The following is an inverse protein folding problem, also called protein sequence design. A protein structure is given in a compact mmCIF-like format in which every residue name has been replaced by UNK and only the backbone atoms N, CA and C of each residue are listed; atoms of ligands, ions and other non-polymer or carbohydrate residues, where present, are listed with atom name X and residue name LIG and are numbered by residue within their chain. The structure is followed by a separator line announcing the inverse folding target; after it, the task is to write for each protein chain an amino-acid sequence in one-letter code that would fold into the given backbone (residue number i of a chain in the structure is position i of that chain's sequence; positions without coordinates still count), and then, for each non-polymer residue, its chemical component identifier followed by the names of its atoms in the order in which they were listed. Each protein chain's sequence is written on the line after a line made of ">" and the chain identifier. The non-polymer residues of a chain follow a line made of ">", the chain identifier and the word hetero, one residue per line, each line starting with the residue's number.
data_IF_254844476448
#
_entry.id   IF_254844476448
#
_cell.length_a   1.000
_cell.length_b   1.000
_cell.length_c   1.000
_cell.angle_alpha   90.00
_cell.angle_beta   90.00
_cell.angle_gamma   90.00
#
_symmetry.space_group_name_H-M   'P 1'
#
loop_
_entity.id
_entity.type
_entity.pdbx_description
1 polymer ?
#
# COMPACT_ATOMS: atom_id res chain seq x y z
N UNK A 1 31.23 32.97 -10.32
CA UNK A 1 29.89 32.83 -10.58
C UNK A 1 29.30 32.49 -9.54
N UNK A 2 27.96 33.32 -9.04
CA UNK A 2 27.30 33.21 -7.84
C UNK A 2 26.17 32.19 -8.00
N UNK A 3 25.68 31.43 -7.21
CA UNK A 3 24.31 30.41 -7.37
C UNK A 3 23.63 31.44 -8.22
N UNK A 4 23.05 32.51 -8.05
CA UNK A 4 22.31 33.51 -8.64
C UNK A 4 22.26 33.66 -9.89
N UNK A 5 23.89 34.22 -10.37
CA UNK A 5 24.01 33.84 -11.84
C UNK A 5 24.40 32.56 -12.47
N UNK A 6 23.99 31.62 -11.99
CA UNK A 6 24.18 30.40 -12.68
C UNK A 6 22.54 30.18 -12.83
N UNK A 7 21.32 30.05 -11.93
CA UNK A 7 20.43 30.10 -11.76
C UNK A 7 19.64 31.20 -13.04
N UNK A 8 20.17 32.29 -13.01
CA UNK A 8 19.50 33.63 -14.33
C UNK A 8 20.23 32.39 -15.49
N UNK A 9 21.27 31.93 -15.67
CA UNK A 9 22.08 31.39 -16.78
C UNK A 9 21.09 30.41 -17.38
N UNK A 10 20.82 29.26 -16.44
CA UNK A 10 19.63 28.13 -16.34
C UNK A 10 18.51 28.70 -17.07
N UNK A 11 17.75 29.97 -16.34
CA UNK A 11 16.39 29.95 -16.81
C UNK A 11 16.61 31.15 -18.30
N UNK A 12 17.41 31.29 -18.79
CA UNK A 12 17.65 31.96 -20.15
C UNK A 12 17.62 31.10 -21.22
N UNK A 13 18.51 29.96 -20.98
CA UNK A 13 18.73 28.67 -21.58
C UNK A 13 17.17 27.79 -21.46
N UNK A 14 15.98 27.61 -20.68
CA UNK A 14 15.12 27.08 -20.65
C UNK A 14 14.10 27.86 -21.12
N UNK A 15 14.15 29.03 -20.94
CA UNK A 15 12.77 29.71 -21.99
C UNK A 15 13.25 29.46 -23.64
N UNK A 16 15.00 29.81 -23.84
CA UNK A 16 14.85 29.04 -25.10
C UNK A 16 14.44 28.00 -26.10
N UNK A 17 14.37 27.05 -24.64
CA UNK A 17 14.72 25.45 -25.43
C UNK A 17 12.86 25.02 -25.21
N UNK A 18 11.91 25.62 -24.40
CA UNK A 18 10.53 25.96 -24.49
C UNK A 18 10.12 24.60 -23.83
N UNK A 19 10.93 24.68 -22.53
CA UNK A 19 10.72 23.32 -21.40
C UNK A 19 9.58 23.59 -20.97
N UNK A 20 8.44 22.48 -21.03
CA UNK A 20 7.42 23.63 -20.17
C UNK A 20 7.05 21.88 -18.88
N UNK A 21 7.09 21.91 -18.05
CA UNK A 21 6.50 21.30 -16.82
C UNK A 21 4.97 20.74 -17.28
N UNK A 22 4.85 19.79 -16.72
CA UNK A 22 2.94 19.28 -16.96
C UNK A 22 2.31 20.02 -15.86
N UNK A 23 1.04 20.06 -16.48
CA UNK A 23 0.13 20.73 -15.66
C UNK A 23 0.17 20.56 -14.29
N UNK A 24 0.08 21.23 -13.16
CA UNK A 24 -0.21 20.85 -12.01
C UNK A 24 -1.14 20.23 -11.54
N UNK A 25 -2.34 20.53 -12.21
CA UNK A 25 -3.43 19.93 -11.72
C UNK A 25 -3.15 18.14 -12.22
N UNK A 26 -2.79 17.91 -12.68
CA UNK A 26 -2.24 16.64 -13.14
C UNK A 26 -2.00 15.61 -12.24
N UNK A 27 -0.78 16.11 -11.99
CA UNK A 27 0.13 15.79 -10.67
C UNK A 27 -0.58 15.80 -9.58
N UNK A 28 -1.09 17.15 -9.17
CA UNK A 28 -2.44 16.90 -8.14
C UNK A 28 -3.97 15.89 -8.59
N UNK A 29 -4.16 15.82 -9.26
CA UNK A 29 -4.85 14.75 -9.45
C UNK A 29 -4.56 13.22 -8.86
N UNK A 30 -3.72 12.95 -9.50
CA UNK A 30 -2.90 11.75 -8.89
C UNK A 30 -3.08 11.85 -7.27
N UNK A 31 -2.25 12.79 -6.72
CA UNK A 31 -2.09 12.39 -5.24
C UNK A 31 -3.60 12.52 -4.57
N UNK A 32 -4.31 13.45 -5.51
CA UNK A 32 -5.43 13.67 -4.62
C UNK A 32 -6.62 11.89 -4.98
N UNK A 33 -6.66 11.43 -5.87
CA UNK A 33 -6.98 9.99 -6.03
C UNK A 33 -6.31 8.60 -5.16
N UNK A 34 -5.09 9.22 -4.87
CA UNK A 34 -4.09 7.86 -3.79
C UNK A 34 -4.83 8.23 -2.61
N UNK A 35 -4.69 9.76 -2.23
CA UNK A 35 -5.00 10.21 -0.72
C UNK A 35 -6.72 9.89 -0.79
N UNK A 36 -7.88 9.91 -1.93
CA UNK A 36 -8.83 9.70 -1.76
C UNK A 36 -9.67 8.23 -1.66
N UNK A 37 -8.65 7.25 -1.96
CA UNK A 37 -8.71 5.77 -2.14
C UNK A 37 -9.30 5.88 -3.61
N UNK A 38 -9.52 6.13 -4.54
CA UNK A 38 -9.90 6.01 -6.06
C UNK A 38 -8.71 5.15 -6.72
N UNK A 39 -9.14 3.60 -6.36
CA UNK A 39 -8.42 2.11 -7.19
C UNK A 39 -8.16 2.73 -8.34
N UNK A 40 -9.64 2.81 -9.19
CA UNK A 40 -10.05 2.87 -10.40
C UNK A 40 -9.20 3.57 -10.97
N UNK A 41 -8.62 5.40 -10.28
CA UNK A 41 -8.24 5.99 -11.19
C UNK A 41 -6.43 5.75 -11.01
N UNK A 42 -6.36 5.62 -9.89
CA UNK A 42 -5.07 5.14 -9.54
C UNK A 42 -4.44 3.66 -10.37
N UNK A 43 -5.25 2.69 -10.59
CA UNK A 43 -5.02 2.12 -11.48
C UNK A 43 -4.76 1.70 -13.31
N UNK A 44 -5.77 2.77 -13.72
CA UNK A 44 -5.82 3.45 -14.77
C UNK A 44 -4.07 4.43 -15.36
N UNK A 45 -3.76 5.28 -14.54
CA UNK A 45 -2.65 5.76 -14.11
C UNK A 45 -1.53 4.65 -14.46
N UNK A 46 -1.63 3.79 -13.10
CA UNK A 46 -0.62 2.87 -13.55
C UNK A 46 -0.47 1.97 -14.74
N UNK A 47 -1.32 1.75 -15.48
CA UNK A 47 -1.60 1.20 -16.84
C UNK A 47 -0.88 1.87 -18.40
N UNK A 48 -0.93 3.09 -17.92
CA UNK A 48 -0.85 4.30 -19.07
C UNK A 48 0.94 4.81 -18.49
N UNK A 49 1.39 3.89 -17.73
CA UNK A 49 2.87 4.73 -17.35
C UNK A 49 3.04 5.98 -17.32
N UNK A 50 2.23 6.81 -16.91
CA UNK A 50 2.45 8.40 -16.82
C UNK A 50 3.65 8.71 -15.82
N UNK A 51 4.03 7.91 -15.48
CA UNK A 51 5.15 8.21 -14.35
C UNK A 51 6.57 8.30 -14.62
N UNK A 52 6.57 7.59 -15.68
CA UNK A 52 8.06 7.85 -16.63
C UNK A 52 7.82 8.26 -17.87
N UNK A 53 6.58 8.73 -18.38
CA UNK A 53 6.58 9.59 -19.54
C UNK A 53 7.79 10.98 -19.15
N UNK A 54 8.53 10.92 -20.67
CA UNK A 54 9.70 11.58 -20.46
C UNK A 54 8.85 13.58 -20.29
N UNK A 55 7.69 13.70 -20.95
CA UNK A 55 6.87 14.69 -21.67
C UNK A 55 6.52 15.48 -20.24
N UNK A 56 7.37 16.76 -20.05
CA UNK A 56 7.04 17.65 -19.22
C UNK A 56 7.41 17.04 -17.78
N UNK A 57 8.23 16.31 -18.01
CA UNK A 57 8.92 15.43 -16.44
C UNK A 57 10.34 16.53 -16.62
N UNK A 58 10.29 17.20 -15.30
CA UNK A 58 11.73 18.05 -15.22
C UNK A 58 12.87 17.07 -15.06
N UNK A 59 14.31 17.89 -15.78
CA UNK A 59 15.37 17.34 -15.51
C UNK A 59 16.67 17.63 -13.85
N UNK A 60 16.11 16.56 -13.48
CA UNK A 60 17.08 16.74 -12.03
C UNK A 60 18.14 15.79 -12.15
N UNK A 61 18.73 15.32 -13.36
CA UNK A 61 19.92 14.87 -13.12
C UNK A 61 20.11 14.69 -14.56
N UNK A 62 21.35 14.40 -14.68
CA UNK A 62 21.77 13.81 -16.46
C UNK A 62 22.14 12.49 -16.72
N UNK A 63 21.85 11.51 -15.65
CA UNK A 63 21.66 10.10 -15.41
C UNK A 63 20.44 9.94 -15.64
N UNK A 64 19.36 9.52 -16.40
CA UNK A 64 18.63 8.93 -16.92
C UNK A 64 17.67 7.91 -15.53
N UNK A 65 18.54 7.51 -14.96
CA UNK A 65 18.08 6.52 -14.27
C UNK A 65 18.22 7.10 -12.87
N UNK A 66 19.14 7.95 -11.95
CA UNK A 66 19.07 8.65 -11.09
C UNK A 66 18.11 9.86 -11.22
N UNK A 67 17.34 10.59 -12.57
CA UNK A 67 16.68 11.04 -12.73
C UNK A 67 15.37 10.77 -12.48
N UNK A 68 14.96 9.40 -12.18
CA UNK A 68 13.96 9.01 -12.09
C UNK A 68 13.72 8.53 -11.18
N UNK A 69 14.80 8.03 -9.90
CA UNK A 69 15.18 7.90 -8.44
C UNK A 69 14.43 9.11 -7.90
N UNK A 70 14.95 10.22 -8.09
CA UNK A 70 14.31 11.86 -7.80
C UNK A 70 13.16 11.92 -7.98
N UNK A 71 12.89 11.81 -8.96
CA UNK A 71 10.92 11.95 -9.56
C UNK A 71 10.47 10.97 -8.51
N UNK A 72 10.92 9.66 -7.85
CA UNK A 72 10.23 8.28 -7.22
C UNK A 72 9.97 9.16 -5.79
N UNK A 73 11.35 9.78 -5.37
CA UNK A 73 11.33 10.39 -4.05
C UNK A 73 10.53 11.43 -4.03
N UNK A 74 10.51 12.45 -4.81
CA UNK A 74 9.23 13.77 -4.67
C UNK A 74 7.98 13.06 -4.66
N UNK A 75 7.78 11.84 -5.81
CA UNK A 75 6.25 11.43 -5.59
C UNK A 75 5.82 10.93 -4.07
N UNK A 76 7.08 9.74 -3.75
CA UNK A 76 6.35 9.40 -2.72
C UNK A 76 6.30 10.32 -1.61
N UNK A 77 6.89 11.27 -1.09
CA UNK A 77 7.06 12.60 -0.33
C UNK A 77 5.94 12.72 -0.63
N UNK A 78 5.21 13.42 -1.69
CA UNK A 78 4.30 14.25 -1.55
C UNK A 78 2.85 12.83 -1.32
N UNK A 79 2.57 11.96 -2.38
CA UNK A 79 1.58 11.09 -1.48
C UNK A 79 1.78 11.37 0.15
N UNK A 80 3.25 10.65 0.37
CA UNK A 80 2.64 10.59 1.39
C UNK A 80 2.16 11.74 2.71
N UNK A 81 2.66 13.03 2.23
CA UNK A 81 2.09 14.23 2.88
C UNK A 81 0.51 14.28 2.63
N UNK A 82 0.19 13.74 1.56
CA UNK A 82 -1.48 14.02 1.60
C UNK A 82 -2.62 12.80 1.86
N UNK A 83 -1.69 11.72 1.79
CA UNK A 83 -2.67 10.79 2.67
C UNK A 83 -2.29 11.10 4.13
N UNK A 84 -1.60 11.59 5.07
CA UNK A 84 -1.32 12.01 6.28
C UNK A 84 -2.71 13.18 6.52
N UNK A 85 -2.60 14.28 5.18
CA UNK A 85 -3.66 15.57 5.42
C UNK A 85 -4.86 14.42 5.53
N UNK A 86 -5.26 13.67 4.50
CA UNK A 86 -6.70 12.98 4.95
C UNK A 86 -6.61 11.96 5.68
N UNK A 87 -6.22 11.91 6.79
CA UNK A 87 -6.74 11.30 8.33
C UNK A 87 -5.29 9.64 8.32
N UNK A 88 -4.52 9.41 7.11
CA UNK A 88 -3.17 8.39 7.63
C UNK A 88 -2.69 9.04 8.55
N UNK A 89 -2.51 7.55 9.61
CA UNK A 89 -1.88 7.63 10.80
C UNK A 89 0.12 8.28 10.53
N UNK A 90 0.27 9.05 11.01
CA UNK A 90 1.54 9.64 10.70
C UNK A 90 2.78 8.86 10.91
N UNK A 91 3.08 8.25 11.46
CA UNK A 91 4.07 6.90 11.63
C UNK A 91 4.15 6.07 10.32
N UNK A 92 2.64 5.33 10.47
CA UNK A 92 2.49 4.92 9.33
C UNK A 92 2.53 4.81 8.10
N UNK A 93 2.17 6.43 7.80
CA UNK A 93 2.67 6.90 6.46
C UNK A 93 4.18 6.85 6.33
N UNK A 94 4.88 7.61 6.86
CA UNK A 94 6.43 7.90 7.37
C UNK A 94 6.82 6.50 6.97
N UNK A 95 6.72 5.34 7.74
CA UNK A 95 7.49 4.21 7.51
C UNK A 95 7.27 3.38 6.18
N UNK A 96 5.89 3.91 5.38
CA UNK A 96 5.72 3.15 4.01
C UNK A 96 6.08 4.07 3.32
N UNK A 97 6.52 5.29 3.44
CA UNK A 97 7.54 6.07 2.40
C UNK A 97 9.12 6.01 3.30
N UNK A 98 9.76 5.06 3.57
CA UNK A 98 10.78 4.87 4.14
C UNK A 98 10.79 3.60 3.72
N UNK A 99 10.56 3.10 3.58
CA UNK A 99 10.37 1.25 2.77
C UNK A 99 10.03 2.04 1.57
N UNK A 100 9.23 2.39 1.04
CA UNK A 100 9.50 2.70 -0.80
C UNK A 100 10.55 3.50 -0.90
N UNK A 101 11.25 4.19 -0.70
CA UNK A 101 12.74 4.82 -0.62
C UNK A 101 14.13 3.69 -0.62
N UNK A 102 14.09 2.96 0.41
CA UNK A 102 14.88 2.19 0.34
C UNK A 102 14.48 1.12 -0.70
N UNK A 103 13.62 0.73 -1.26
CA UNK A 103 13.62 -0.23 -1.69
C UNK A 103 13.60 0.56 -3.70
N UNK A 104 13.27 1.71 -3.59
CA UNK A 104 13.74 2.13 -4.92
C UNK A 104 15.42 2.35 -5.04
N UNK A 105 16.50 2.83 -3.94
CA UNK A 105 17.56 3.05 -3.29
C UNK A 105 18.40 1.51 -4.40
N UNK A 106 18.19 0.48 -4.35
CA UNK A 106 17.76 -0.69 -4.81
C UNK A 106 17.98 -0.81 -6.46
N UNK A 107 17.57 -0.11 -7.15
CA UNK A 107 16.59 -0.38 -8.32
C UNK A 107 18.20 -0.16 -9.40
N UNK A 108 18.36 -0.91 -10.17
CA UNK A 108 19.24 -0.67 -11.07
C UNK A 108 18.77 -0.34 -12.44
N UNK A 109 17.64 -0.22 -12.44
CA UNK A 109 16.99 -0.01 -13.61
C UNK A 109 15.21 0.94 -13.76
N UNK A 110 14.79 1.80 -15.24
CA UNK A 110 14.04 2.75 -15.18
C UNK A 110 12.73 1.46 -14.57
N UNK A 111 12.58 0.17 -15.73
CA UNK A 111 11.90 -0.44 -14.82
C UNK A 111 11.21 -0.64 -14.18
N UNK A 112 12.20 -1.32 -13.35
CA UNK A 112 12.12 -1.55 -11.80
C UNK A 112 11.64 -0.79 -10.94
N UNK A 113 12.19 0.52 -11.16
CA UNK A 113 11.64 1.92 -10.35
C UNK A 113 9.99 1.73 -10.74
N UNK A 114 9.97 1.64 -12.45
CA UNK A 114 8.26 1.99 -13.08
C UNK A 114 7.26 1.38 -12.07
N UNK A 115 7.62 -0.51 -11.85
CA UNK A 115 6.67 -1.44 -11.26
C UNK A 115 6.97 -0.86 -9.62
N UNK A 116 8.02 -0.89 -9.54
CA UNK A 116 7.48 -0.37 -7.21
C UNK A 116 6.66 0.68 -7.27
N UNK A 117 6.96 1.52 -8.13
CA UNK A 117 6.01 2.98 -8.08
C UNK A 117 4.44 2.88 -8.30
N UNK A 118 4.18 1.52 -9.13
CA UNK A 118 2.82 1.08 -9.25
C UNK A 118 2.79 0.62 -7.99
N UNK A 119 3.50 -0.22 -7.43
CA UNK A 119 3.10 -0.89 -6.10
C UNK A 119 2.76 -0.13 -5.01
N UNK A 120 3.93 0.81 -5.29
CA UNK A 120 3.79 2.37 -3.39
C UNK A 120 2.39 2.82 -4.02
N UNK A 121 2.18 3.28 -5.09
CA UNK A 121 0.57 3.90 -5.17
C UNK A 121 -0.34 3.19 -5.03
N UNK A 122 -0.35 1.70 -5.01
CA UNK A 122 -1.73 1.00 -5.13
C UNK A 122 -1.88 0.34 -3.54
N UNK A 123 -0.54 0.53 -2.54
CA UNK A 123 -0.98 0.19 -1.44
C UNK A 123 -0.97 1.50 -0.64
N UNK A 124 -0.39 2.66 -1.13
CA UNK A 124 -1.12 4.09 -0.18
C UNK A 124 -2.31 4.33 -0.51
N UNK A 125 -3.06 3.66 -1.86
CA UNK A 125 -4.96 3.59 -2.00
C UNK A 125 -5.41 3.02 -1.03
N UNK A 126 -4.85 1.55 -1.11
CA UNK A 126 -5.54 0.56 -0.16
C UNK A 126 -5.49 1.07 1.28
N UNK A 127 -4.69 1.86 2.06
CA UNK A 127 -4.69 1.80 3.20
C UNK A 127 -5.41 3.03 3.33
N UNK A 128 -5.39 4.10 2.47
CA UNK A 128 -6.03 5.30 2.29
C UNK A 128 -7.72 4.94 2.39
N UNK A 129 -8.65 3.76 1.26
CA UNK A 129 -9.67 3.32 1.49
C UNK A 129 -9.62 2.75 2.86
N UNK A 130 -9.29 2.22 3.55
CA UNK A 130 -9.23 1.40 5.17
C UNK A 130 -9.56 2.58 6.09
N UNK A 131 -8.69 3.80 5.97
CA UNK A 131 -8.88 5.04 6.89
C UNK A 131 -9.99 5.69 6.23
N UNK A 132 -10.50 5.57 4.90
CA UNK A 132 -11.47 6.49 4.56
C UNK A 132 -12.86 5.78 5.34
N UNK A 133 -12.73 4.08 5.41
CA UNK A 133 -13.80 3.21 5.61
C UNK A 133 -13.97 3.00 7.50
N UNK A 134 -12.80 3.45 8.22
CA UNK A 134 -12.47 3.55 9.63
C UNK A 134 -13.20 4.75 9.71
N UNK A 135 -13.43 6.25 9.13
CA UNK A 135 -13.64 7.27 9.46
C UNK A 135 -15.51 7.36 9.09
N UNK A 136 -15.97 6.27 8.41
CA UNK A 136 -17.59 5.80 8.46
C UNK A 136 -17.78 4.47 9.63
N UNK A 137 -17.39 4.00 10.28
CA UNK A 137 -17.43 2.91 10.93
C UNK A 137 -17.60 3.51 12.37
N UNK A 138 -18.08 3.03 13.03
CA UNK A 138 -18.38 3.22 14.69
C UNK A 138 -17.14 3.11 15.19
N UNK A 139 -17.02 3.57 16.03
CA UNK A 139 -15.55 3.47 17.08
C UNK A 139 -15.49 2.01 17.66
N UNK A 140 -16.25 1.33 18.02
CA UNK A 140 -16.08 -0.28 18.53
C UNK A 140 -15.95 -0.97 17.16
N UNK A 141 -16.25 -0.98 15.90
CA UNK A 141 -16.14 -1.66 14.97
C UNK A 141 -14.23 -1.44 14.61
N UNK A 142 -13.74 -0.15 14.34
CA UNK A 142 -12.15 0.07 14.06
C UNK A 142 -11.55 0.24 15.63
N UNK A 143 -11.65 -0.21 16.85
CA UNK A 143 -11.28 -0.54 18.37
C UNK A 143 -10.90 -2.76 17.80
N UNK A 144 -12.69 -3.28 17.03
CA UNK A 144 -12.33 -4.60 16.79
C UNK A 144 -11.34 -4.82 15.83
N UNK A 145 -10.76 -4.10 14.56
CA UNK A 145 -10.61 -3.97 13.80
C UNK A 145 -8.73 -3.65 13.86
N UNK A 146 -8.26 -2.98 14.87
CA UNK A 146 -7.01 -2.56 15.38
C UNK A 146 -6.94 -3.77 16.08
N UNK A 147 -7.58 -4.09 16.70
CA UNK A 147 -7.26 -5.50 17.63
C UNK A 147 -6.80 -6.97 17.01
N UNK A 148 -8.02 -7.30 15.97
CA UNK A 148 -7.60 -8.22 15.16
C UNK A 148 -6.59 -7.56 14.34
N UNK A 149 -6.11 -6.73 14.10
CA UNK A 149 -4.28 -6.90 13.36
C UNK A 149 -3.43 -7.09 14.12
N UNK A 150 -3.68 -6.65 15.36
CA UNK A 150 -2.31 -6.78 16.22
C UNK A 150 -2.26 -8.19 16.85
N UNK A 151 -2.98 -8.92 16.80
CA UNK A 151 -3.47 -10.01 17.40
C UNK A 151 -3.83 -11.25 16.50
N UNK A 152 -3.02 -10.84 14.99
CA UNK A 152 -3.63 -11.77 13.65
C UNK A 152 -3.10 -13.24 14.11
N UNK A 153 -1.88 -13.70 14.66
CA UNK A 153 -1.48 -14.40 15.06
C UNK A 153 -1.39 -15.73 16.06
N UNK A 154 -2.84 -15.27 17.07
CA UNK A 154 -3.72 -16.38 17.79
C UNK A 154 -5.21 -16.53 17.10
N UNK A 155 -5.45 -17.40 18.02
CA UNK A 155 -7.05 -17.57 17.73
C UNK A 155 -7.73 -16.48 18.67
N UNK A 156 -9.05 -15.63 17.93
CA UNK A 156 -9.33 -14.84 18.34
C UNK A 156 -11.25 -14.62 18.40
N UNK A 157 -11.83 -13.97 19.46
CA UNK A 157 -13.23 -14.81 19.18
C UNK A 157 -13.94 -13.85 19.64
N UNK A 158 -15.08 -14.40 19.89
CA UNK A 158 -16.29 -13.05 19.52
C UNK A 158 -16.33 -12.10 20.57
N UNK A 159 -16.38 -13.02 21.36
CA UNK A 159 -16.41 -12.67 23.30
C UNK A 159 -15.43 -11.89 23.95
N UNK A 160 -13.76 -11.97 23.24
CA UNK A 160 -12.60 -10.82 23.75
C UNK A 160 -12.85 -9.95 22.80
N UNK A 161 -13.45 -9.72 21.79
CA UNK A 161 -13.73 -8.64 20.61
C UNK A 161 -15.00 -7.74 21.19
N UNK A 162 -15.60 -8.29 21.84
CA UNK A 162 -16.63 -7.67 22.21
C UNK A 162 -16.67 -6.87 23.83
N UNK A 163 -15.97 -7.69 24.51
CA UNK A 163 -15.15 -7.38 26.26
C UNK A 163 -13.91 -6.14 25.54
N UNK A 164 -13.40 -5.75 24.29
CA UNK A 164 -12.59 -5.05 24.38
C UNK A 164 -13.19 -3.76 23.63
N UNK A 165 -14.42 -3.81 23.12
CA UNK A 165 -15.05 -3.08 22.58
C UNK A 165 -16.49 -2.57 23.67
N UNK A 166 -16.28 -3.03 24.40
CA UNK A 166 -17.47 -2.95 26.07
C UNK A 166 -18.45 -3.28 25.13
N UNK A 167 -18.95 -4.50 24.76
CA UNK A 167 -20.27 -4.33 24.06
C UNK A 167 -20.81 -5.64 24.41
N UNK A 168 -21.70 -6.15 24.35
CA UNK A 168 -22.44 -7.11 23.94
C UNK A 168 -21.78 -8.19 22.64
N UNK A 169 -21.53 -9.49 22.57
CA UNK A 169 -21.07 -10.32 21.60
C UNK A 169 -22.19 -10.32 20.36
N UNK A 170 -23.32 -10.14 20.69
CA UNK A 170 -24.30 -10.53 20.12
C UNK A 170 -25.04 -9.33 19.18
N UNK A 171 -24.50 -7.90 20.21
CA UNK A 171 -24.75 -6.69 19.30
C UNK A 171 -23.04 -6.40 18.45
N UNK A 172 -22.47 -6.86 18.72
CA UNK A 172 -20.68 -6.67 18.04
C UNK A 172 -21.24 -7.17 16.70
N UNK A 173 -21.66 -8.44 16.79
CA UNK A 173 -21.71 -9.14 15.61
C UNK A 173 -22.67 -8.77 14.54
N UNK A 174 -23.52 -7.98 14.97
CA UNK A 174 -24.59 -7.23 14.13
C UNK A 174 -24.52 -5.95 13.71
N UNK A 175 -24.28 -5.55 14.49
CA UNK A 175 -22.89 -4.41 14.32
C UNK A 175 -21.89 -4.00 13.41
N UNK A 176 -20.66 -5.29 13.54
CA UNK A 176 -19.95 -5.56 12.52
C UNK A 176 -20.48 -6.16 11.06
N UNK A 177 -21.32 -7.07 10.63
CA UNK A 177 -22.12 -7.04 9.53
C UNK A 177 -22.64 -6.09 9.19
N UNK A 178 -23.56 -5.15 9.62
CA UNK A 178 -23.95 -3.84 9.26
C UNK A 178 -22.49 -3.18 8.63
N UNK A 179 -21.67 -2.72 9.51
CA UNK A 179 -21.11 -1.98 8.81
C UNK A 179 -19.82 -2.36 7.92
N UNK A 180 -19.17 -3.96 7.66
CA UNK A 180 -18.34 -4.60 7.22
C UNK A 180 -19.05 -5.45 6.26
N UNK A 181 -20.51 -5.64 6.26
CA UNK A 181 -21.34 -6.67 5.04
C UNK A 181 -20.01 -7.57 5.33
N UNK A 182 -19.86 -8.59 5.87
CA UNK A 182 -18.82 -9.29 6.21
C UNK A 182 -19.22 -9.85 7.68
N UNK A 183 -18.91 -11.39 8.48
CA UNK A 183 -18.95 -11.71 9.76
C UNK A 183 -17.71 -11.47 10.26
N UNK A 184 -17.29 -11.17 11.54
CA UNK A 184 -16.07 -11.36 12.33
C UNK A 184 -15.56 -12.62 12.45
N UNK A 185 -15.74 -13.52 11.96
CA UNK A 185 -14.86 -14.51 11.57
C UNK A 185 -14.70 -14.84 10.28
N UNK A 186 -15.31 -14.29 9.24
CA UNK A 186 -15.03 -13.92 7.93
C UNK A 186 -13.82 -12.82 7.98
N UNK A 187 -13.93 -11.76 8.67
CA UNK A 187 -12.66 -11.04 8.16
C UNK A 187 -11.81 -11.41 9.16
N UNK A 188 -11.73 -12.39 10.09
CA UNK A 188 -10.48 -12.49 10.75
C UNK A 188 -9.55 -13.73 9.91
N UNK A 189 -10.37 -14.51 8.93
CA UNK A 189 -10.22 -15.47 7.88
C UNK A 189 -9.39 -14.28 6.86
N UNK A 190 -10.11 -14.01 6.54
CA UNK A 190 -9.51 -13.04 5.43
C UNK A 190 -8.23 -12.11 5.72
N UNK A 191 -8.06 -11.46 6.65
CA UNK A 191 -6.70 -10.95 7.47
C UNK A 191 -5.83 -12.07 7.23
N UNK A 192 -5.82 -13.17 7.88
CA UNK A 192 -5.09 -14.16 7.92
C UNK A 192 -4.59 -14.63 6.65
N UNK A 193 -5.33 -14.81 6.12
CA UNK A 193 -4.99 -15.35 4.44
C UNK A 193 -4.36 -14.22 3.43
N UNK A 194 -4.63 -12.98 3.61
CA UNK A 194 -4.15 -11.76 3.58
C UNK A 194 -2.53 -11.58 4.05
N UNK A 195 -2.49 -12.07 4.65
CA UNK A 195 -0.90 -12.02 5.65
C UNK A 195 -0.18 -13.25 5.25
N UNK A 196 -0.64 -14.28 5.09
CA UNK A 196 -0.48 -15.60 4.59
C UNK A 196 -0.14 -15.14 3.00
N UNK A 197 -0.71 -14.60 2.32
CA UNK A 197 0.12 -14.25 0.99
C UNK A 197 1.28 -13.62 1.06
N UNK A 198 1.60 -12.29 2.20
CA UNK A 198 2.89 -11.85 2.03
C UNK A 198 3.59 -12.83 2.81
N UNK A 199 3.42 -13.61 3.85
CA UNK A 199 4.43 -14.66 4.20
C UNK A 199 5.06 -15.50 3.35
N UNK A 200 3.91 -16.25 1.88
CA UNK A 200 4.17 -16.81 1.19
C UNK A 200 5.51 -15.94 0.18
N UNK A 201 5.05 -14.79 -0.05
CA UNK A 201 6.14 -14.06 -1.57
C UNK A 201 7.38 -13.54 -1.11
N UNK A 202 7.08 -13.86 0.37
CA UNK A 202 8.72 -12.58 0.87
C UNK A 202 9.39 -13.22 2.30
N UNK A 203 9.00 -14.57 2.55
CA UNK A 203 9.62 -15.42 3.57
C UNK A 203 9.87 -17.11 3.05
N UNK A 204 10.50 -17.57 3.80
CA UNK A 204 10.83 -19.23 3.38
C UNK A 204 10.08 -20.01 4.32
N UNK A 205 9.21 -19.44 4.94
CA UNK A 205 8.28 -19.93 5.82
C UNK A 205 7.67 -21.36 5.44
N UNK A 206 7.54 -22.00 5.47
CA UNK A 206 6.97 -23.51 5.43
C UNK A 206 5.51 -23.34 5.49
N UNK A 207 4.68 -23.93 4.94
CA UNK A 207 3.06 -23.66 4.76
C UNK A 207 2.68 -24.57 6.55
N UNK A 208 3.47 -24.98 7.03
CA UNK A 208 2.94 -25.86 8.50
C UNK A 208 3.47 -24.69 9.03
N UNK A 209 4.69 -23.75 8.89
CA UNK A 209 5.10 -22.71 9.78
C UNK A 209 3.90 -21.33 9.55
N UNK A 210 3.49 -21.34 8.31
CA UNK A 210 2.65 -20.23 8.40
C UNK A 210 1.46 -20.58 8.98
N UNK A 211 0.98 -21.52 9.09
CA UNK A 211 -0.27 -22.15 9.16
C UNK A 211 -0.62 -22.29 10.99
N UNK A 212 0.80 -22.35 11.54
CA UNK A 212 0.79 -22.41 13.26
C UNK A 212 0.84 -20.59 13.43
N UNK A 213 1.91 -19.82 12.67
CA UNK A 213 2.09 -18.85 12.90
C UNK A 213 0.56 -17.83 12.96
N UNK A 214 -0.12 -18.44 12.02
CA UNK A 214 -1.76 -17.92 11.98
C UNK A 214 -3.10 -18.29 12.64
N UNK A 215 -2.01 -19.28 13.74
CA UNK A 215 -3.21 -20.03 14.67
C UNK A 215 -4.52 -20.65 13.84
N UNK A 216 -4.37 -21.23 12.95
CA UNK A 216 -5.16 -22.04 12.10
C UNK A 216 -5.11 -23.32 12.49
N UNK A 217 -6.37 -24.29 12.76
CA UNK A 217 -6.43 -25.53 13.18
C UNK A 217 -5.58 -26.52 12.77
N UNK A 218 -4.92 -26.48 11.70
CA UNK A 218 -4.27 -27.36 11.06
C UNK A 218 -3.97 -27.15 9.62
N UNK A 219 -2.96 -27.67 9.05
CA UNK A 219 -2.18 -27.29 7.92
C UNK A 219 -3.56 -27.37 6.82
N UNK A 220 -4.25 -28.49 6.63
CA UNK A 220 -4.96 -28.56 5.91
C UNK A 220 -5.92 -27.86 5.95
N UNK A 221 -6.69 -27.23 6.74
CA UNK A 221 -7.52 -26.20 7.03
C UNK A 221 -6.80 -24.68 6.29
N UNK A 222 -5.83 -24.85 6.93
CA UNK A 222 -4.89 -23.38 6.04
C UNK A 222 -5.06 -23.51 4.82
N UNK A 223 -4.68 -24.49 4.15
CA UNK A 223 -4.58 -24.83 2.61
C UNK A 223 -5.65 -24.76 2.28
N UNK A 224 -6.47 -25.26 2.55
CA UNK A 224 -8.34 -25.07 1.99
C UNK A 224 -8.97 -23.77 2.12
N UNK A 225 -8.82 -22.94 3.43
CA UNK A 225 -9.60 -21.63 3.39
C UNK A 225 -8.40 -20.65 2.58
N UNK A 226 -7.35 -20.72 2.05
CA UNK A 226 -6.75 -20.22 1.60
C UNK A 226 -7.06 -20.97 -0.07
N UNK A 227 -7.16 -22.07 -0.37
CA UNK A 227 -7.56 -22.13 -1.99
C UNK A 227 -9.26 -21.00 -1.75
N UNK A 228 -9.73 -21.41 -0.83
CA UNK A 228 -11.68 -21.14 -1.04
C UNK A 228 -11.51 -19.39 -1.11
N UNK A 229 -10.46 -19.29 -0.82
CA UNK A 229 -10.41 -17.26 -0.47
C UNK A 229 -9.92 -16.76 -1.98
N UNK A 230 -8.54 -17.29 -2.41
CA UNK A 230 -7.95 -16.71 -3.43
C UNK A 230 -7.70 -17.46 -4.79
N UNK A 231 -8.42 -19.00 -4.86
CA UNK A 231 -8.77 -19.82 -6.03
C UNK A 231 -7.89 -20.70 -6.32
N UNK A 232 -6.67 -20.57 -5.64
CA UNK A 232 -5.20 -21.13 -5.86
C UNK A 232 -4.46 -21.94 -4.63
N UNK A 233 -3.85 -22.78 -4.78
CA UNK A 233 -3.00 -23.57 -3.42
C UNK A 233 -2.25 -22.59 -2.60
N UNK A 234 -1.83 -22.59 -1.73
CA UNK A 234 -0.70 -21.98 -1.01
C UNK A 234 0.45 -22.01 -1.81
N UNK A 235 1.09 -23.44 -2.20
CA UNK A 235 2.22 -24.05 -3.22
C UNK A 235 1.61 -23.55 -4.28
N UNK A 236 1.33 -23.25 -5.05
CA UNK A 236 0.44 -22.76 -6.63
C UNK A 236 1.12 -20.83 -5.91
N UNK A 237 0.84 -20.82 -5.06
CA UNK A 237 0.51 -19.26 -5.10
C UNK A 237 2.31 -18.96 -5.08
N UNK A 238 2.60 -19.71 -3.83
CA UNK A 238 3.95 -19.46 -3.82
C UNK A 238 4.88 -19.68 -4.93
N UNK A 239 5.00 -20.56 -6.12
CA UNK A 239 5.64 -20.74 -7.33
C UNK A 239 5.60 -20.00 -8.03
N UNK A 240 4.86 -18.85 -8.05
CA UNK A 240 4.44 -17.96 -9.03
C UNK A 240 4.49 -16.65 -8.58
N UNK A 241 4.50 -16.59 -6.76
CA UNK A 241 4.81 -15.03 -6.85
C UNK A 241 5.97 -14.95 -5.69
N UNK A 242 6.76 -16.18 -5.33
CA UNK A 242 7.96 -15.97 -4.72
C UNK A 242 8.94 -15.25 -5.10
N UNK A 243 9.61 -14.31 -4.21
CA UNK A 243 10.92 -13.04 -4.63
C UNK A 243 12.02 -13.78 -3.82
N UNK A 244 12.81 -14.30 -4.62
CA UNK A 244 14.44 -14.84 -3.98
C UNK A 244 15.33 -13.81 -3.60
N UNK A 245 14.97 -12.28 -4.20
CA UNK A 245 15.90 -11.36 -4.13
C UNK A 245 15.11 -10.30 -3.64
N UNK A 246 15.44 -9.64 -2.27
CA UNK A 246 15.30 -8.49 -1.88
C UNK A 246 16.06 -7.50 -2.71
#
# INVERSE_FOLDING_TARGET
>A
MTIRDEWFQSELQKSEESISHRPLEEEYSFYQAVSSGDMEFVQKNCRENTFTNPDGMGILSTNALTNIKYHFVVTVAMVTRRCVEAGMELEQAFRLSDFYILKMDACTSIEAISKLHKQMALDFTRKMLLVKKANVLSKPIVLCMDYIYSHINRRITVEELAEHADLSPSYLSRLFKKELNTSISEYVCEMKIEKAQHLLKYSDYSLVEIANYLAFSSQSHFIQTFKKLIGITPKKYRDHYYRTSW
#
